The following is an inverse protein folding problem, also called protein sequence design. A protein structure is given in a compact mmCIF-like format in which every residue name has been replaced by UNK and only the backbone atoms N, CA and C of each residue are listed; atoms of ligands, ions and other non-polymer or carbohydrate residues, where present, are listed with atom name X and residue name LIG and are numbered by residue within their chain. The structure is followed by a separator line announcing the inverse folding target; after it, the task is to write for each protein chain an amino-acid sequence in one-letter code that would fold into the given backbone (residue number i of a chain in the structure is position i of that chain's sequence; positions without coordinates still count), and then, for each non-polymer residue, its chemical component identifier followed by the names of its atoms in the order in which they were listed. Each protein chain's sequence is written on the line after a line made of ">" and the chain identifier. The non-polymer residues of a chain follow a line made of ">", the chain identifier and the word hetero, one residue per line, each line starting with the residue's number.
data_IF_022952769830
#
_entry.id   IF_022952769830
#
_cell.length_a   1.000
_cell.length_b   1.000
_cell.length_c   1.000
_cell.angle_alpha   90.00
_cell.angle_beta   90.00
_cell.angle_gamma   90.00
#
_symmetry.space_group_name_H-M   'P 1'
#
loop_
_entity.id
_entity.type
_entity.pdbx_description
1 polymer ?
#
# COMPACT_ATOMS: atom_id res chain seq x y z
N UNK A 1 20.69 1.87 -4.71
CA UNK A 1 19.88 0.16 -5.01
C UNK A 1 18.63 0.17 -5.45
N UNK A 2 18.71 -0.84 -6.58
CA UNK A 2 17.41 -1.47 -7.10
C UNK A 2 15.78 -2.06 -5.89
N UNK A 3 15.54 -1.18 -5.90
CA UNK A 3 14.04 -1.50 -5.26
C UNK A 3 13.27 -2.51 -5.43
N UNK A 4 13.07 -3.02 -6.40
CA UNK A 4 12.26 -4.01 -7.34
C UNK A 4 10.73 -2.79 -8.23
N UNK A 5 11.40 -1.47 -8.21
CA UNK A 5 11.02 -0.61 -8.68
C UNK A 5 10.34 0.40 -7.81
N UNK A 6 10.30 0.23 -6.71
CA UNK A 6 9.33 0.81 -5.77
C UNK A 6 10.87 1.99 -4.84
N UNK A 7 10.48 3.46 -4.98
CA UNK A 7 10.83 4.39 -4.37
C UNK A 7 9.90 3.95 -2.49
N UNK A 8 11.01 4.52 -1.30
CA UNK A 8 10.05 4.80 -0.27
C UNK A 8 10.70 6.10 0.20
N UNK A 9 9.90 6.85 0.71
CA UNK A 9 10.02 7.34 1.69
C UNK A 9 9.27 8.24 2.85
N UNK A 10 10.20 8.30 4.27
CA UNK A 10 9.34 8.84 5.39
C UNK A 10 9.41 10.27 5.52
N UNK A 11 8.06 10.38 5.33
CA UNK A 11 7.64 11.79 6.05
C UNK A 11 6.87 12.06 7.08
N UNK A 12 7.70 12.55 8.26
CA UNK A 12 7.30 12.93 9.53
C UNK A 12 6.22 13.65 9.83
N UNK A 13 5.99 14.44 8.79
CA UNK A 13 5.18 15.81 8.37
C UNK A 13 3.66 15.23 8.47
N UNK A 14 3.55 13.85 7.73
CA UNK A 14 2.47 13.98 7.07
C UNK A 14 1.26 12.74 8.54
N UNK A 15 2.29 12.52 9.27
CA UNK A 15 2.77 11.34 9.45
C UNK A 15 3.07 10.44 8.59
N UNK A 16 3.26 9.69 7.57
CA UNK A 16 3.31 8.84 6.57
C UNK A 16 4.32 7.76 5.87
N UNK A 17 4.61 6.79 5.71
CA UNK A 17 5.55 6.22 4.26
C UNK A 17 4.92 6.12 3.51
N UNK A 18 5.67 6.46 2.44
CA UNK A 18 5.30 6.45 1.00
C UNK A 18 5.64 5.54 -0.20
N UNK A 19 5.46 5.06 -0.75
CA UNK A 19 5.71 3.83 -1.04
C UNK A 19 5.04 4.15 -2.51
N UNK A 20 6.14 4.33 -3.64
CA UNK A 20 5.90 4.68 -5.31
C UNK A 20 6.24 3.91 -5.96
N UNK A 21 5.57 3.17 -6.73
CA UNK A 21 6.09 1.99 -7.62
C UNK A 21 6.38 3.18 -8.99
N UNK A 22 7.67 2.81 -9.87
CA UNK A 22 7.85 3.87 -10.74
C UNK A 22 7.21 3.11 -11.56
N UNK A 23 7.43 2.21 -12.28
CA UNK A 23 6.92 0.84 -13.76
C UNK A 23 6.20 -0.48 -12.76
N UNK A 24 5.63 -0.68 -14.17
CA UNK A 24 4.90 -2.43 -13.77
C UNK A 24 6.31 -3.08 -13.05
N UNK A 25 5.71 -4.17 -12.38
CA UNK A 25 6.58 -5.01 -11.48
C UNK A 25 6.27 -6.09 -11.79
N UNK A 26 6.92 -7.37 -11.62
CA UNK A 26 6.82 -9.05 -11.74
C UNK A 26 5.90 -8.85 -10.49
N UNK A 27 5.02 -10.32 -10.31
CA UNK A 27 4.69 -11.08 -8.89
C UNK A 27 5.39 -10.62 -8.06
N UNK A 28 6.42 -11.50 -8.03
CA UNK A 28 7.86 -11.87 -7.63
C UNK A 28 8.15 -10.27 -6.92
N UNK A 29 8.67 -9.11 -7.60
CA UNK A 29 9.00 -7.92 -7.56
C UNK A 29 8.16 -7.14 -6.75
N UNK A 30 6.55 -7.51 -6.40
CA UNK A 30 5.41 -6.86 -5.71
C UNK A 30 5.64 -7.22 -4.62
N UNK A 31 6.02 -8.85 -4.14
CA UNK A 31 5.65 -9.44 -2.97
C UNK A 31 6.92 -8.40 -2.13
N UNK A 32 8.31 -8.59 -3.00
CA UNK A 32 9.28 -7.84 -2.69
C UNK A 32 8.97 -6.44 -1.96
N UNK A 33 8.38 -6.11 -2.81
CA UNK A 33 8.02 -4.38 -2.42
C UNK A 33 7.49 -4.38 -1.24
N UNK A 34 6.24 -5.34 -1.01
CA UNK A 34 5.14 -5.17 0.17
C UNK A 34 6.36 -5.49 1.48
N UNK A 35 7.26 -6.28 0.96
CA UNK A 35 7.98 -6.76 2.33
C UNK A 35 9.12 -5.88 2.82
N UNK A 36 9.62 -4.67 1.35
CA UNK A 36 10.44 -3.66 1.84
C UNK A 36 9.79 -2.91 2.71
N UNK A 37 8.33 -2.08 1.82
CA UNK A 37 7.60 -1.43 3.22
C UNK A 37 7.59 -2.06 4.69
N UNK A 38 7.03 -3.26 4.76
CA UNK A 38 7.25 -3.65 5.95
C UNK A 38 8.12 -3.36 6.65
N UNK A 39 9.52 -3.63 6.44
CA UNK A 39 11.25 -3.38 6.84
C UNK A 39 10.77 -1.54 7.37
N UNK A 40 10.35 -0.92 6.71
CA UNK A 40 10.80 0.40 6.40
C UNK A 40 10.04 0.63 7.30
N UNK A 41 8.36 0.62 7.41
CA UNK A 41 7.50 1.00 8.40
C UNK A 41 7.84 0.56 9.96
N UNK A 42 7.68 -0.53 10.06
CA UNK A 42 8.80 -1.13 11.29
C UNK A 42 9.83 0.12 11.93
N UNK A 43 11.13 0.08 10.72
CA UNK A 43 12.23 0.87 11.34
C UNK A 43 11.78 2.55 11.75
N UNK A 44 10.28 3.13 11.36
CA UNK A 44 9.93 4.41 10.89
C UNK A 44 8.42 3.94 12.66
N UNK A 45 8.35 2.63 12.84
CA UNK A 45 7.33 2.89 13.71
C UNK A 45 5.99 3.70 13.26
N UNK A 46 5.71 3.43 11.47
CA UNK A 46 4.69 4.01 10.71
C UNK A 46 3.26 3.16 10.35
N UNK A 47 2.65 3.28 11.44
CA UNK A 47 1.11 2.73 10.69
C UNK A 47 0.60 3.17 9.56
N UNK A 48 0.96 4.40 9.15
CA UNK A 48 0.12 5.33 7.99
C UNK A 48 0.99 5.19 6.91
N UNK A 49 0.22 4.63 5.81
CA UNK A 49 1.13 4.35 4.24
C UNK A 49 0.72 5.18 3.55
N UNK A 50 1.28 5.52 2.37
CA UNK A 50 0.65 5.91 0.86
C UNK A 50 1.24 5.06 0.01
N UNK A 51 0.21 4.38 -0.59
CA UNK A 51 1.15 3.04 -2.23
C UNK A 51 0.39 3.79 -3.12
N UNK A 52 1.51 4.05 -3.82
CA UNK A 52 1.08 5.27 -5.15
C UNK A 52 1.45 3.91 -6.15
N UNK A 53 0.09 3.69 -6.79
CA UNK A 53 0.11 2.83 -7.92
C UNK A 53 -0.33 2.74 -9.40
N UNK A 54 -0.03 4.33 -9.20
CA UNK A 54 -0.77 4.96 -10.71
C UNK A 54 0.17 5.00 -11.62
N UNK A 55 1.67 4.29 -11.72
CA UNK A 55 2.53 4.21 -12.59
C UNK A 55 2.69 2.31 -12.76
N UNK A 56 2.27 1.37 -12.21
CA UNK A 56 2.24 0.42 -11.77
C UNK A 56 0.73 -0.36 -13.06
N UNK A 57 0.98 -0.39 -14.42
CA UNK A 57 0.13 -0.37 -15.25
C UNK A 57 -0.15 -2.37 -14.98
N UNK A 58 0.62 -3.10 -14.55
CA UNK A 58 0.35 -4.33 -14.46
C UNK A 58 -0.89 -5.06 -14.07
N UNK A 59 -1.53 -5.90 -14.63
CA UNK A 59 -2.93 -6.34 -13.88
C UNK A 59 -2.09 -7.14 -12.53
N UNK A 60 -2.55 -7.07 -11.66
CA UNK A 60 -2.27 -7.68 -10.58
C UNK A 60 -2.86 -9.09 -10.38
N UNK A 61 -2.27 -10.27 -10.55
CA UNK A 61 -2.27 -11.67 -10.61
C UNK A 61 -3.42 -11.87 -9.40
N UNK A 62 -4.14 -12.77 -9.39
CA UNK A 62 -4.98 -13.45 -8.41
C UNK A 62 -4.38 -14.11 -7.45
N UNK A 63 -3.63 -14.46 -7.30
CA UNK A 63 -2.42 -14.89 -6.60
C UNK A 63 -1.92 -14.26 -5.84
N UNK A 64 -1.29 -12.74 -6.44
CA UNK A 64 -0.60 -11.94 -5.33
C UNK A 64 -1.95 -11.46 -3.98
N UNK A 65 -3.29 -10.81 -4.89
CA UNK A 65 -4.33 -10.40 -4.49
C UNK A 65 -4.69 -11.37 -2.87
N UNK A 66 -4.80 -13.04 -3.45
CA UNK A 66 -4.17 -13.76 -2.34
C UNK A 66 -3.96 -13.62 -1.43
N UNK A 67 -2.59 -13.55 -1.45
CA UNK A 67 -1.26 -13.46 -0.57
C UNK A 67 -1.64 -12.54 0.13
N UNK A 68 -2.00 -10.87 -0.71
CA UNK A 68 -1.72 -10.19 0.19
C UNK A 68 -3.05 -10.14 1.08
N UNK A 69 -4.39 -10.38 0.89
CA UNK A 69 -5.51 -10.66 2.15
C UNK A 69 -5.00 -11.88 2.84
N UNK A 70 -4.59 -12.88 2.64
CA UNK A 70 -4.03 -14.04 3.39
C UNK A 70 -3.00 -14.28 4.42
N UNK A 71 -1.79 -13.70 4.16
CA UNK A 71 -0.55 -13.41 4.30
C UNK A 71 -0.06 -12.13 4.89
N UNK A 72 -0.33 -11.27 4.11
CA UNK A 72 0.17 -9.60 4.38
C UNK A 72 -0.44 -8.98 5.24
N UNK A 73 -1.54 -9.18 5.14
CA UNK A 73 -3.11 -8.03 5.58
C UNK A 73 -2.72 -8.40 7.16
N UNK A 74 -2.95 -10.16 7.70
CA UNK A 74 -3.31 -10.54 8.68
C UNK A 74 -2.42 -10.17 9.92
N UNK A 75 -0.54 -10.36 8.76
CA UNK A 75 0.68 -9.67 9.79
C UNK A 75 0.50 -8.53 10.50
N UNK A 76 -0.32 -7.46 9.55
CA UNK A 76 -0.35 -6.19 10.22
C UNK A 76 -1.43 -5.98 11.50
N UNK A 77 -1.97 -6.63 11.93
CA UNK A 77 -2.80 -6.78 13.07
C UNK A 77 -2.11 -6.75 14.27
N UNK A 78 -2.31 -5.67 14.95
CA UNK A 78 -1.51 -5.19 16.34
C UNK A 78 0.10 -4.96 16.26
N UNK A 79 0.33 -4.99 15.55
CA UNK A 79 1.98 -4.88 14.79
C UNK A 79 2.60 -3.20 15.10
N UNK A 80 1.41 -2.18 15.02
CA UNK A 80 1.55 -0.99 15.66
C UNK A 80 0.46 -0.67 16.87
N UNK A 81 0.61 0.45 17.68
CA UNK A 81 -0.19 1.25 18.84
C UNK A 81 -1.85 1.39 17.91
N UNK A 82 -1.21 1.80 16.66
CA UNK A 82 -2.58 2.27 16.52
C UNK A 82 -2.89 1.35 14.95
N UNK A 83 -4.20 0.65 14.39
CA UNK A 83 -4.45 0.32 13.36
C UNK A 83 -3.80 0.59 12.16
N UNK A 84 -3.14 0.39 10.91
CA UNK A 84 -2.39 0.09 9.86
C UNK A 84 -3.11 0.98 8.97
N UNK A 85 -2.98 2.07 8.43
CA UNK A 85 -3.98 2.78 7.70
C UNK A 85 -3.03 2.47 5.59
N UNK A 86 -4.01 2.08 4.99
CA UNK A 86 -3.16 1.62 3.74
C UNK A 86 -4.09 2.17 2.99
N UNK A 87 -3.41 3.65 2.30
CA UNK A 87 -3.96 4.52 1.28
C UNK A 87 -3.63 4.28 0.02
N UNK A 88 -4.16 3.71 -1.13
CA UNK A 88 -4.08 3.20 -2.43
C UNK A 88 -4.41 4.16 -3.40
N UNK A 89 -3.37 4.85 -3.60
CA UNK A 89 -3.77 5.85 -5.10
C UNK A 89 -3.32 5.17 -6.18
N UNK A 90 -4.42 5.43 -7.14
CA UNK A 90 -4.45 4.89 -8.30
C UNK A 90 -5.04 5.76 -9.28
N UNK A 91 -4.51 5.20 -10.72
CA UNK A 91 -5.49 5.98 -11.54
C UNK A 91 -6.79 5.94 -11.76
N UNK A 92 -7.88 6.48 -11.93
CA UNK A 92 -8.76 6.50 -12.55
C UNK A 92 -9.36 5.11 -13.11
N UNK A 93 -8.40 4.55 -14.08
CA UNK A 93 -9.13 3.44 -14.79
C UNK A 93 -8.87 2.25 -13.46
N UNK A 94 -7.95 1.86 -12.90
CA UNK A 94 -7.81 1.14 -12.06
C UNK A 94 -8.64 1.44 -11.24
N UNK A 95 -8.93 2.58 -10.66
CA UNK A 95 -10.08 2.37 -9.54
C UNK A 95 -11.27 1.66 -9.68
N UNK A 96 -11.62 1.66 -10.91
CA UNK A 96 -12.95 0.68 -11.36
C UNK A 96 -12.80 -0.45 -11.52
N UNK A 97 -11.25 -1.20 -11.22
CA UNK A 97 -11.46 -2.38 -11.53
C UNK A 97 -11.52 -3.27 -10.21
N UNK A 98 -12.61 -4.52 -10.69
CA UNK A 98 -12.84 -5.31 -9.28
C UNK A 98 -12.05 -5.74 -8.70
N UNK A 99 -10.87 -5.75 -8.87
CA UNK A 99 -9.83 -6.22 -8.11
C UNK A 99 -9.15 -5.43 -7.01
N UNK A 100 -9.49 -3.88 -7.12
CA UNK A 100 -9.73 -3.21 -6.13
C UNK A 100 -10.40 -2.95 -5.18
N UNK A 101 -11.81 -3.64 -5.37
CA UNK A 101 -12.66 -3.97 -4.62
C UNK A 101 -12.27 -5.31 -3.64
N UNK A 102 -11.95 -6.10 -4.63
CA UNK A 102 -11.38 -7.26 -3.46
C UNK A 102 -10.40 -7.07 -2.59
N UNK A 103 -9.52 -6.08 -3.01
CA UNK A 103 -8.23 -5.41 -1.97
C UNK A 103 -8.76 -4.54 -1.11
N UNK A 104 -9.59 -4.04 -1.02
CA UNK A 104 -10.56 -3.09 -0.09
C UNK A 104 -11.52 -3.55 0.61
N UNK A 105 -12.00 -5.15 0.04
CA UNK A 105 -12.60 -5.91 1.39
C UNK A 105 -11.68 -7.04 1.96
N UNK A 106 -10.45 -7.06 1.98
CA UNK A 106 -9.79 -7.43 3.15
C UNK A 106 -9.07 -6.51 3.88
N UNK A 107 -10.27 -5.71 5.02
CA UNK A 107 -9.62 -5.54 5.58
C UNK A 107 -9.87 -5.12 7.29
N UNK A 108 -10.11 -6.00 7.59
CA UNK A 108 -10.30 -6.89 8.86
C UNK A 108 -8.97 -6.63 9.96
N UNK A 109 -7.96 -6.50 9.56
CA UNK A 109 -6.74 -6.68 10.05
C UNK A 109 -6.34 -5.53 9.85
N UNK A 110 -6.50 -4.10 8.84
CA UNK A 110 -6.16 -2.70 9.13
C UNK A 110 -6.85 -2.00 7.92
N UNK A 111 -7.02 -0.69 8.02
CA UNK A 111 -7.82 0.21 7.60
C UNK A 111 -7.26 0.74 5.74
N UNK A 112 -8.31 0.39 4.89
CA UNK A 112 -7.90 0.62 3.34
C UNK A 112 -8.83 1.51 2.77
N UNK A 113 -8.14 2.08 2.02
CA UNK A 113 -9.07 3.70 1.11
C UNK A 113 -8.36 3.59 -0.10
N UNK A 114 -9.31 3.94 -1.16
CA UNK A 114 -8.67 3.87 -2.28
C UNK A 114 -8.75 5.53 -3.10
N UNK A 115 -7.61 6.00 -3.56
CA UNK A 115 -7.61 7.37 -3.67
C UNK A 115 -6.88 7.39 -5.29
N UNK A 116 -7.97 8.45 -6.11
CA UNK A 116 -6.85 9.35 -7.75
C UNK A 116 -6.66 10.53 -7.48
N UNK A 117 -6.94 10.89 -6.21
CA UNK A 117 -6.25 12.45 -5.81
C UNK A 117 -5.19 12.05 -4.59
N UNK A 118 -4.21 12.59 -4.73
CA UNK A 118 -3.17 12.43 -3.85
C UNK A 118 -3.24 13.44 -2.31
N UNK A 119 -3.80 14.95 -2.43
CA UNK A 119 -3.70 15.37 -1.47
C UNK A 119 -5.49 15.03 -1.08
N UNK A 120 -6.21 14.22 -1.22
CA UNK A 120 -7.46 13.24 -0.66
C UNK A 120 -6.51 11.95 0.19
N UNK A 121 -5.89 11.63 -0.33
CA UNK A 121 -5.13 10.50 0.16
C UNK A 121 -3.99 10.86 1.55
N UNK A 122 -3.58 11.72 1.41
CA UNK A 122 -2.50 12.92 2.35
C UNK A 122 -4.10 13.17 3.64
N UNK A 123 -4.59 13.70 3.59
CA UNK A 123 -5.73 14.24 4.28
C UNK A 123 -6.61 12.97 4.80
N UNK A 124 -6.58 11.70 4.34
CA UNK A 124 -7.10 10.42 4.79
C UNK A 124 -6.35 10.16 5.67
N UNK A 125 -5.21 10.07 5.66
CA UNK A 125 -4.11 9.56 6.51
C UNK A 125 -3.54 10.01 7.26
N UNK A 126 -3.56 12.17 7.39
CA UNK A 126 -3.27 12.76 8.44
C UNK A 126 -4.97 12.48 9.45
N UNK A 127 -5.78 12.28 9.23
CA UNK A 127 -6.74 12.30 10.56
C UNK A 127 -6.55 11.41 11.72
N UNK A 128 -6.93 11.69 12.91
CA UNK A 128 -6.85 10.84 14.21
C UNK A 128 -7.70 10.19 14.32
#
# INVERSE_FOLDING_TARGET
>A
MNNHGLDLLHRPDLPALIARWHRAVTPTELRAGYESILVAADAAGCARWLLDLRRREDLTEPTVNTWFGEVFAPGLRRRYPEPVRLAFLVSPLRAGQPVMAVVSAATADCEIATFTDEAAAHAWLARR
#
